data_IF_662523637819
#
_entry.id   IF_662523637819
#
_cell.length_a   1.000
_cell.length_b   1.000
_cell.length_c   1.000
_cell.angle_alpha   90.00
_cell.angle_beta   90.00
_cell.angle_gamma   90.00
#
_symmetry.space_group_name_H-M   'P 1'
#
loop_
_entity.id
_entity.type
_entity.pdbx_description
1 polymer ?
#
# COMPACT_ATOMS: atom_id res chain seq x y z
N UNK A 1 -15.59 -0.58 12.92
CA UNK A 1 -15.55 0.53 12.35
C UNK A 1 -14.15 0.36 11.70
N UNK A 2 -14.06 0.89 10.15
CA UNK A 2 -12.94 0.38 9.59
C UNK A 2 -12.35 1.77 9.00
N UNK A 3 -11.99 3.00 9.45
CA UNK A 3 -12.11 4.10 9.03
C UNK A 3 -10.63 4.21 8.85
N UNK A 4 -9.74 3.86 10.12
CA UNK A 4 -8.16 3.98 10.14
C UNK A 4 -7.89 2.85 8.62
N UNK A 5 -8.63 1.87 7.90
CA UNK A 5 -7.98 0.74 7.38
C UNK A 5 -7.44 0.86 6.30
N UNK A 6 -7.69 2.07 5.65
CA UNK A 6 -7.29 2.91 4.38
C UNK A 6 -6.05 3.54 4.70
N UNK A 7 -5.77 4.38 5.60
CA UNK A 7 -4.67 4.60 6.25
C UNK A 7 -3.61 3.87 6.31
N UNK A 8 -3.78 2.92 6.85
CA UNK A 8 -2.59 1.63 6.73
C UNK A 8 -2.21 1.20 5.70
N UNK A 9 -2.98 1.09 4.67
CA UNK A 9 -3.02 0.57 3.20
C UNK A 9 -1.69 2.02 2.73
N UNK A 10 -2.42 2.93 2.93
CA UNK A 10 -1.16 4.24 2.75
C UNK A 10 -0.25 4.01 3.10
N UNK A 11 0.30 3.82 4.47
CA UNK A 11 1.63 3.61 5.00
C UNK A 11 2.33 2.52 4.25
N UNK A 12 1.43 1.57 3.98
CA UNK A 12 2.49 0.20 3.51
C UNK A 12 2.50 0.20 2.07
N UNK A 13 1.98 1.10 1.61
CA UNK A 13 2.31 1.55 -0.02
C UNK A 13 3.26 2.63 -0.06
N UNK A 14 3.65 3.78 1.23
CA UNK A 14 4.32 4.30 1.12
C UNK A 14 5.93 3.94 1.69
N UNK A 15 5.81 2.34 2.54
CA UNK A 15 6.52 1.90 2.63
C UNK A 15 7.62 1.08 1.55
N UNK A 16 6.58 0.50 0.88
CA UNK A 16 7.13 -0.11 -0.30
C UNK A 16 7.75 0.60 -1.28
N UNK A 17 6.93 1.50 -1.80
CA UNK A 17 7.87 2.95 -2.04
C UNK A 17 9.15 3.19 -2.02
N UNK A 18 9.76 3.44 -0.26
CA UNK A 18 10.47 3.66 0.13
C UNK A 18 11.89 2.80 -0.29
N UNK A 19 11.11 1.24 0.41
CA UNK A 19 11.89 0.29 0.53
C UNK A 19 12.69 -0.05 -0.86
N UNK A 20 11.82 0.30 -2.30
CA UNK A 20 12.23 -0.23 -3.12
C UNK A 20 13.31 1.27 -4.16
N UNK A 21 13.14 2.31 -3.39
CA UNK A 21 13.48 3.43 -3.81
C UNK A 21 14.65 3.55 -3.18
N UNK A 22 15.11 3.24 -1.78
CA UNK A 22 16.64 3.02 -1.48
C UNK A 22 17.19 1.93 -1.73
N UNK A 23 16.74 0.63 -2.42
CA UNK A 23 17.30 -0.78 -2.59
C UNK A 23 17.88 -0.36 -4.25
N UNK A 24 17.01 0.31 -4.98
CA UNK A 24 17.12 1.15 -6.31
C UNK A 24 18.62 1.59 -6.35
N UNK A 25 18.48 2.96 -5.35
CA UNK A 25 19.53 3.70 -5.05
C UNK A 25 21.03 2.90 -4.64
N UNK A 26 20.70 1.11 -3.75
CA UNK A 26 21.91 1.24 -3.41
C UNK A 26 22.36 -0.05 -4.78
N UNK A 27 21.67 0.30 -6.06
CA UNK A 27 22.32 -0.64 -6.90
C UNK A 27 22.03 -2.31 -7.02
N UNK A 28 20.52 -2.02 -6.80
CA UNK A 28 19.98 -3.79 -6.78
C UNK A 28 19.07 -3.21 -7.46
N UNK A 29 19.41 -4.34 -8.92
CA UNK A 29 18.63 -4.39 -10.15
C UNK A 29 17.81 -5.45 -10.29
N UNK A 30 17.79 -6.35 -8.98
CA UNK A 30 16.70 -7.71 -9.27
C UNK A 30 15.43 -7.06 -8.65
N UNK A 31 14.76 -7.60 -9.88
CA UNK A 31 12.94 -6.83 -9.26
C UNK A 31 12.32 -8.13 -8.44
N UNK A 32 12.49 -8.67 -8.60
CA UNK A 32 12.09 -10.36 -7.55
C UNK A 32 12.09 -9.33 -5.93
N UNK A 33 13.61 -9.81 -5.82
CA UNK A 33 14.51 -9.60 -4.72
C UNK A 33 13.23 -8.26 -3.64
N UNK A 34 13.84 -6.96 -4.76
CA UNK A 34 12.92 -5.79 -4.56
C UNK A 34 11.80 -5.74 -4.18
N UNK A 35 11.22 -6.61 -4.60
CA UNK A 35 9.68 -6.90 -3.95
C UNK A 35 9.35 -7.97 -3.14
N UNK A 36 10.38 -8.47 -2.76
CA UNK A 36 10.21 -9.07 -1.42
C UNK A 36 10.29 -8.69 -0.27
N UNK A 37 11.59 -7.87 -0.35
CA UNK A 37 12.03 -6.87 0.26
C UNK A 37 11.23 -5.67 0.93
N UNK A 38 10.47 -5.36 0.07
CA UNK A 38 9.67 -4.52 -0.27
C UNK A 38 8.22 -4.49 0.26
N UNK A 39 7.82 -5.62 -0.10
CA UNK A 39 6.81 -6.34 1.13
C UNK A 39 6.99 -7.01 2.18
N UNK A 40 8.43 -7.50 2.54
CA UNK A 40 8.45 -7.83 4.24
C UNK A 40 8.64 -6.77 5.03
N UNK A 41 9.41 -5.63 4.67
CA UNK A 41 9.34 -3.87 5.42
C UNK A 41 7.83 -3.83 5.11
N UNK A 42 7.18 -3.97 4.40
CA UNK A 42 5.56 -2.98 4.24
C UNK A 42 4.36 -3.74 5.49
N UNK A 43 4.76 -5.41 5.37
CA UNK A 43 4.39 -6.17 6.92
C UNK A 43 5.06 -5.67 7.91
N UNK A 44 6.35 -5.86 8.10
CA UNK A 44 6.58 -5.66 9.46
C UNK A 44 5.76 -4.10 9.96
N UNK A 45 6.26 -2.92 9.07
CA UNK A 45 5.76 -1.59 9.50
C UNK A 45 4.15 -1.24 9.79
N UNK A 46 3.37 -1.65 8.88
CA UNK A 46 1.97 -1.52 8.78
C UNK A 46 1.64 -2.63 9.71
N UNK A 47 2.09 -3.73 10.40
CA UNK A 47 1.40 -4.56 11.59
C UNK A 47 2.25 -3.60 12.71
N UNK A 48 2.85 -3.14 12.80
CA UNK A 48 3.44 -2.08 13.73
C UNK A 48 2.74 -1.01 14.32
N UNK A 49 2.11 -0.49 13.20
CA UNK A 49 1.17 0.48 12.98
C UNK A 49 -0.07 0.27 13.38
N UNK A 50 -0.72 -0.62 13.06
CA UNK A 50 -2.05 -1.39 13.44
C UNK A 50 -2.20 -1.58 15.10
N UNK A 51 -1.37 -2.52 15.31
CA UNK A 51 -0.66 -2.64 16.21
C UNK A 51 -1.27 -1.63 17.32
N UNK A 52 -0.24 -0.32 17.53
CA UNK A 52 0.01 0.83 17.77
C UNK A 52 -1.02 2.11 17.94
N UNK A 53 -1.97 1.91 16.93
CA UNK A 53 -3.19 2.65 16.84
C UNK A 53 -4.28 2.05 17.63
N UNK A 54 -4.21 0.32 17.85
CA UNK A 54 -5.53 -0.57 18.41
C UNK A 54 -4.97 -0.16 19.78
N UNK A 55 -3.58 0.21 20.12
CA UNK A 55 -3.11 -0.05 21.76
C UNK A 55 -3.59 1.15 22.24
N UNK A 56 -3.37 2.43 21.44
CA UNK A 56 -3.62 3.93 22.13
C UNK A 56 -4.63 4.35 21.64
N UNK A 57 -5.04 4.42 20.74
CA UNK A 57 -6.28 5.14 20.32
C UNK A 57 -7.72 4.26 20.32
N UNK A 58 -7.89 2.78 20.46
CA UNK A 58 -9.22 2.19 20.20
C UNK A 58 -9.98 1.64 21.51
N UNK A 59 -8.35 0.97 21.77
CA UNK A 59 -8.60 0.20 23.34
C UNK A 59 -8.52 0.67 24.60
N UNK A 60 -8.18 1.52 24.65
CA UNK A 60 -8.90 2.80 26.01
C UNK A 60 -10.66 3.15 25.71
N UNK A 61 -11.05 3.41 24.51
CA UNK A 61 -12.15 3.55 24.31
C UNK A 61 -13.43 2.73 24.06
N UNK A 62 -13.42 1.54 24.53
CA UNK A 62 -13.89 0.58 23.88
C UNK A 62 -14.97 0.00 25.17
N UNK A 63 -14.42 0.91 26.12
CA UNK A 63 -16.22 0.38 27.02
C UNK A 63 -17.02 1.60 27.22
N UNK A 64 -16.83 2.69 26.43
CA UNK A 64 -17.54 4.20 26.47
C UNK A 64 -18.63 3.73 25.15
N UNK A 65 -19.31 4.49 25.13
CA UNK A 65 -20.52 5.09 23.65
C UNK A 65 -19.89 4.80 22.65
N UNK A 66 -20.40 3.64 22.07
CA UNK A 66 -20.54 3.47 20.65
C UNK A 66 -20.08 5.11 19.75
N UNK A 67 -20.58 6.02 19.78
CA UNK A 67 -19.99 7.35 19.26
C UNK A 67 -18.43 7.70 19.51
N UNK A 68 -18.05 7.70 20.86
CA UNK A 68 -16.50 8.04 21.02
C UNK A 68 -15.58 7.37 20.24
N UNK A 69 -15.49 5.91 20.18
CA UNK A 69 -14.94 5.32 19.16
C UNK A 69 -14.36 5.75 17.86
N UNK A 70 -15.73 5.97 16.86
CA UNK A 70 -16.16 6.42 16.00
C UNK A 70 -15.46 7.70 15.74
N UNK A 71 -15.43 9.05 16.41
CA UNK A 71 -14.81 10.08 16.20
C UNK A 71 -13.48 9.73 16.90
N UNK A 72 -13.08 9.22 17.39
CA UNK A 72 -11.62 8.74 17.50
C UNK A 72 -10.70 7.82 16.27
N UNK A 73 -11.70 6.68 15.63
CA UNK A 73 -11.38 6.39 14.06
C UNK A 73 -10.84 7.71 13.31
N UNK A 74 -11.79 8.71 12.91
CA UNK A 74 -11.79 9.75 11.88
C UNK A 74 -10.79 10.63 12.14
N UNK A 75 -10.91 10.63 13.49
CA UNK A 75 -9.44 11.64 14.23
C UNK A 75 -7.97 11.07 13.57
N UNK A 76 -8.02 9.75 14.07
CA UNK A 76 -6.68 9.16 13.76
C UNK A 76 -6.70 8.86 12.52
N UNK A 77 -7.77 8.83 11.20
CA UNK A 77 -7.32 8.71 10.09
C UNK A 77 -6.60 10.07 9.68
N UNK A 78 -7.23 11.24 10.19
CA UNK A 78 -6.60 12.63 9.79
C UNK A 78 -5.24 12.45 10.14
N UNK A 79 -5.14 12.26 11.61
CA UNK A 79 -3.63 12.27 11.71
C UNK A 79 -2.59 11.49 11.28
N UNK A 80 -2.99 10.39 10.94
CA UNK A 80 -2.33 9.48 9.82
C UNK A 80 -1.71 10.02 8.70
N UNK A 81 -3.04 10.51 8.08
CA UNK A 81 -2.72 11.38 6.77
C UNK A 81 -1.87 12.28 6.72
N UNK A 82 -1.78 13.09 7.73
CA UNK A 82 -1.00 14.38 8.13
C UNK A 82 0.21 13.99 7.93
N UNK A 83 0.94 13.11 9.24
CA UNK A 83 1.62 12.61 9.46
C UNK A 83 2.73 11.88 8.38
N UNK A 84 1.49 11.12 7.49
CA UNK A 84 2.42 10.75 6.14
C UNK A 84 2.57 12.15 5.19
N UNK A 85 2.13 13.23 5.20
CA UNK A 85 1.81 14.36 4.09
C UNK A 85 3.20 15.17 4.51
N UNK A 86 3.70 15.47 6.18
CA UNK A 86 4.38 15.93 6.43
C UNK A 86 5.72 15.66 6.23
N UNK A 87 5.75 14.12 6.19
CA UNK A 87 7.00 13.30 6.14
C UNK A 87 7.35 13.08 4.98
N UNK A 88 6.48 12.30 3.79
CA UNK A 88 6.58 12.51 2.25
C UNK A 88 6.26 13.59 1.67
N UNK A 89 6.14 15.04 1.84
CA UNK A 89 5.51 15.85 1.18
C UNK A 89 4.08 15.34 0.76
N UNK A 90 3.08 16.47 0.24
CA UNK A 90 2.06 16.38 -0.30
C UNK A 90 1.56 16.02 -1.86
N UNK A 91 2.95 15.83 -2.34
CA UNK A 91 2.80 15.71 -3.95
C UNK A 91 2.74 14.05 -3.86
N UNK A 92 1.72 13.56 -5.05
CA UNK A 92 1.80 12.10 -5.41
C UNK A 92 3.02 11.52 -5.60
N UNK A 93 3.42 10.25 -5.27
CA UNK A 93 4.61 9.72 -5.90
C UNK A 93 4.55 8.34 -6.72
N UNK A 94 4.67 8.50 -7.76
CA UNK A 94 4.24 6.98 -8.27
C UNK A 94 5.50 6.34 -8.23
N UNK A 95 5.30 4.72 -7.80
CA UNK A 95 6.25 3.79 -7.91
C UNK A 95 6.83 3.88 -9.02
N UNK A 96 7.92 3.63 -9.83
CA UNK A 96 9.10 3.59 -10.76
C UNK A 96 8.25 2.09 -11.25
N UNK A 97 8.11 1.83 -12.52
CA UNK A 97 7.46 0.88 -13.21
C UNK A 97 8.65 -0.15 -13.33
N UNK A 98 8.43 -1.14 -12.22
CA UNK A 98 9.48 -2.24 -11.81
C UNK A 98 9.53 -3.31 -12.87
N UNK A 99 8.60 -4.02 -13.77
CA UNK A 99 8.22 -4.64 -14.71
C UNK A 99 8.24 -3.62 -16.11
N UNK A 100 8.93 -2.98 -17.22
CA UNK A 100 8.94 -2.25 -18.19
C UNK A 100 8.58 -3.12 -18.96
N UNK A 101 7.21 -3.04 -19.90
CA UNK A 101 6.65 -4.00 -21.04
C UNK A 101 5.08 -3.74 -20.72
N UNK A 102 4.70 -3.64 -22.28
CA UNK A 102 3.33 -3.73 -22.46
C UNK A 102 2.97 -4.91 -23.55
N UNK A 103 1.54 -5.14 -23.80
CA UNK A 103 1.27 -5.76 -24.68
C UNK A 103 0.19 -4.79 -25.29
N UNK A 104 0.37 -4.68 -27.05
CA UNK A 104 -0.60 -3.62 -27.81
C UNK A 104 -1.17 -4.20 -28.25
N UNK A 105 -2.30 -4.57 -28.19
CA UNK A 105 -3.29 -4.67 -29.31
C UNK A 105 -4.25 -3.90 -30.46
N UNK A 106 -3.55 -3.91 -31.18
CA UNK A 106 -3.95 -2.94 -32.22
C UNK A 106 -2.79 -2.24 -33.83
N UNK A 107 -3.37 -1.09 -34.35
CA UNK A 107 -2.31 -1.39 -35.15
C UNK A 107 -0.67 -0.15 -34.76
N UNK A 108 -1.21 0.56 -33.61
CA UNK A 108 -0.09 1.16 -32.58
C UNK A 108 -0.66 1.77 -31.25
N UNK A 109 0.66 2.11 -30.69
CA UNK A 109 0.18 2.44 -29.14
C UNK A 109 -0.54 3.70 -29.07
N UNK A 110 -1.03 4.22 -29.77
CA UNK A 110 -1.72 5.71 -30.05
C UNK A 110 -3.24 5.40 -30.35
N UNK A 111 -3.83 3.88 -31.09
CA UNK A 111 -5.12 3.63 -31.50
C UNK A 111 -5.52 2.05 -31.39
N UNK A 112 -4.13 1.31 -30.37
CA UNK A 112 -4.69 0.09 -29.97
C UNK A 112 -5.16 -0.30 -28.58
N UNK A 113 -5.47 -1.01 -27.90
CA UNK A 113 -5.73 -1.38 -26.68
C UNK A 113 -3.94 -2.06 -25.71
N UNK A 114 -3.64 -1.08 -24.83
CA UNK A 114 -2.40 -1.48 -24.05
C UNK A 114 -2.52 -1.88 -22.49
N UNK A 115 -1.80 -2.89 -22.90
CA UNK A 115 -2.38 -3.57 -21.41
C UNK A 115 -0.51 -3.97 -20.55
N UNK A 116 -0.74 -3.48 -19.74
CA UNK A 116 1.08 -3.11 -19.13
C UNK A 116 1.03 -4.82 -18.12
N UNK A 117 2.47 -5.19 -17.98
CA UNK A 117 2.70 -6.19 -17.72
C UNK A 117 2.57 -6.40 -15.85
N UNK A 118 2.50 -4.99 -15.79
CA UNK A 118 2.35 -4.92 -14.28
C UNK A 118 0.60 -4.97 -14.13
N UNK A 119 -0.39 -4.86 -14.89
CA UNK A 119 -1.42 -5.23 -15.00
C UNK A 119 -2.02 -6.53 -15.17
N UNK A 120 -1.34 -7.29 -15.90
CA UNK A 120 -1.52 -8.55 -16.00
C UNK A 120 -1.39 -9.42 -14.74
N UNK A 121 0.14 -8.72 -13.80
CA UNK A 121 -0.30 -9.17 -12.94
C UNK A 121 -0.38 -9.05 -11.57
N UNK A 122 -1.21 -7.71 -11.57
CA UNK A 122 -2.14 -7.71 -10.33
C UNK A 122 -3.60 -8.15 -11.03
N UNK A 123 -3.71 -8.82 -12.13
CA UNK A 123 -4.83 -9.44 -12.03
C UNK A 123 -4.62 -10.80 -11.90
N UNK A 124 -3.68 -11.30 -12.41
CA UNK A 124 -3.27 -12.69 -11.93
C UNK A 124 -2.87 -13.03 -10.39
N UNK A 125 -2.13 -12.16 -9.60
CA UNK A 125 -2.27 -12.63 -8.36
C UNK A 125 -3.73 -12.03 -7.51
N UNK A 126 -4.32 -11.17 -7.82
CA UNK A 126 -5.66 -11.18 -7.24
C UNK A 126 -6.79 -12.59 -7.89
N UNK A 127 -6.49 -12.82 -8.74
CA UNK A 127 -7.02 -14.02 -9.06
C UNK A 127 -6.61 -15.52 -8.28
N UNK A 128 -5.41 -15.75 -8.08
CA UNK A 128 -4.88 -16.99 -7.41
C UNK A 128 -5.21 -16.37 -5.55
N UNK A 129 -5.10 -15.37 -5.11
CA UNK A 129 -5.45 -15.14 -3.92
C UNK A 129 -6.98 -14.71 -3.84
N UNK A 130 -7.62 -14.73 -4.76
CA UNK A 130 -9.18 -15.00 -4.22
C UNK A 130 -9.89 -15.98 -4.36
N UNK A 131 -9.57 -16.77 -5.37
CA UNK A 131 -9.21 -18.39 -5.44
C UNK A 131 -8.61 -19.08 -4.54
N UNK A 132 -7.37 -19.16 -4.05
CA UNK A 132 -7.14 -19.74 -2.52
C UNK A 132 -7.38 -19.52 -1.41
N UNK A 133 -8.10 -17.94 -1.61
CA UNK A 133 -9.04 -18.00 0.06
C UNK A 133 -10.85 -18.88 -0.29
N UNK A 134 -11.17 -18.84 -1.36
CA UNK A 134 -12.39 -19.81 -1.61
C UNK A 134 -12.25 -21.14 -1.05
N UNK A 135 -11.21 -21.73 -1.58
CA UNK A 135 -11.41 -23.22 -1.57
C UNK A 135 -10.95 -23.54 0.43
#
# INVERSE_FOLDING_TARGET
>A
INFAHGEVYMIGSYIAFIAITLLAMMGLDSVPLMMLAAFAASIIVTSAFGYSIERVAYRPLRGGNRLIPLISAIGMSIFLQNAVMLSQDSKEKAIPTLLPGNFVFGESSMNGVVISYMQILIFVVTFLVMFGLTL
#
